data_IF_901375203999
#
_entry.id   IF_901375203999
#
_cell.length_a   1.000
_cell.length_b   1.000
_cell.length_c   1.000
_cell.angle_alpha   90.00
_cell.angle_beta   90.00
_cell.angle_gamma   90.00
#
_symmetry.space_group_name_H-M   'P 1'
#
loop_
_entity.id
_entity.type
_entity.pdbx_description
1 polymer ?
#
# COMPACT_ATOMS: atom_id res chain seq x y z
N UNK A 1 12.13 -19.18 24.98
CA UNK A 1 12.42 -18.49 24.26
C UNK A 1 11.34 -17.11 23.75
N UNK A 2 10.64 -16.26 24.17
CA UNK A 2 9.69 -15.04 23.42
C UNK A 2 10.57 -14.93 22.44
N UNK A 3 9.82 -15.19 20.88
CA UNK A 3 10.40 -14.78 19.68
C UNK A 3 10.66 -13.36 19.89
N UNK A 4 12.07 -12.97 19.50
CA UNK A 4 12.48 -11.63 19.11
C UNK A 4 10.75 -10.76 18.41
N UNK A 5 10.92 -10.01 18.78
CA UNK A 5 9.83 -8.93 17.45
C UNK A 5 10.97 -8.13 16.67
N UNK A 6 10.99 -8.39 15.18
CA UNK A 6 11.50 -7.57 14.45
C UNK A 6 10.76 -5.71 14.85
N UNK A 7 11.87 -5.29 15.19
CA UNK A 7 11.90 -3.69 15.18
C UNK A 7 12.61 -3.54 14.97
N UNK A 8 13.03 -1.98 13.94
CA UNK A 8 13.78 -1.28 13.42
C UNK A 8 13.55 0.71 13.65
N UNK A 9 14.30 1.22 13.52
CA UNK A 9 14.29 2.35 14.44
C UNK A 9 15.53 3.16 13.74
N UNK A 10 14.85 4.32 13.71
CA UNK A 10 15.49 5.52 13.13
C UNK A 10 15.42 6.95 13.62
N UNK A 11 16.58 7.62 14.07
CA UNK A 11 16.50 8.58 14.40
C UNK A 11 16.31 9.98 13.57
N UNK A 12 15.10 11.06 13.65
CA UNK A 12 15.23 11.78 13.07
C UNK A 12 14.53 13.13 13.88
N UNK A 13 15.93 14.26 13.83
CA UNK A 13 15.71 15.42 14.81
C UNK A 13 15.08 15.21 16.24
N UNK A 14 14.37 15.15 16.76
CA UNK A 14 14.12 15.09 17.77
C UNK A 14 12.71 13.79 18.03
N UNK A 15 12.75 13.25 17.00
CA UNK A 15 11.96 11.81 16.98
C UNK A 15 12.70 10.82 16.30
N UNK A 16 12.09 9.77 16.91
CA UNK A 16 12.48 8.08 16.49
C UNK A 16 11.22 7.56 15.62
N UNK A 17 11.48 7.08 14.36
CA UNK A 17 10.70 6.25 13.40
C UNK A 17 11.12 5.53 14.06
N UNK A 18 10.10 4.47 14.52
CA UNK A 18 9.87 3.17 15.01
C UNK A 18 8.99 2.23 13.77
N UNK A 19 9.40 1.23 12.95
CA UNK A 19 9.02 0.38 12.59
C UNK A 19 8.51 -1.06 12.98
N UNK A 20 7.12 -1.45 13.77
CA UNK A 20 6.79 -2.72 14.39
C UNK A 20 6.31 -3.40 13.46
N UNK A 21 7.44 -4.46 13.25
CA UNK A 21 7.30 -5.71 12.46
C UNK A 21 5.79 -6.57 12.72
N UNK A 22 5.27 -6.95 13.52
CA UNK A 22 4.33 -7.51 13.69
C UNK A 22 3.02 -6.99 13.15
N UNK A 23 3.13 -5.73 13.06
CA UNK A 23 1.60 -5.23 12.64
C UNK A 23 2.25 -4.57 11.55
N UNK A 24 3.38 -4.32 10.82
CA UNK A 24 3.49 -3.52 9.92
C UNK A 24 3.46 -2.21 9.63
N UNK A 25 3.42 -1.48 11.13
CA UNK A 25 3.30 -0.18 11.71
C UNK A 25 4.15 0.24 11.54
N UNK A 26 4.27 1.93 11.53
CA UNK A 26 5.00 3.26 11.28
C UNK A 26 4.85 3.66 12.81
N UNK A 27 5.78 3.96 13.57
CA UNK A 27 4.82 5.00 14.75
C UNK A 27 6.59 6.10 14.73
N UNK A 28 5.97 7.05 15.56
CA UNK A 28 6.62 8.56 15.42
C UNK A 28 6.90 8.60 16.93
N UNK A 29 7.60 8.76 17.70
CA UNK A 29 7.64 8.30 18.94
C UNK A 29 9.30 9.68 19.59
N UNK A 30 8.79 10.23 20.49
CA UNK A 30 10.03 10.49 21.50
C UNK A 30 10.79 9.53 21.47
N UNK A 31 12.10 10.00 21.16
CA UNK A 31 13.58 9.03 21.93
C UNK A 31 13.36 8.35 22.85
N UNK A 32 12.94 8.93 24.27
CA UNK A 32 12.83 8.41 25.21
C UNK A 32 11.75 6.86 25.30
N UNK A 33 10.80 6.80 24.43
CA UNK A 33 9.57 6.24 24.27
C UNK A 33 10.21 4.75 23.60
N UNK A 34 10.97 5.32 22.06
CA UNK A 34 11.31 4.51 21.60
C UNK A 34 12.60 3.59 22.07
N UNK A 35 13.50 4.27 22.95
CA UNK A 35 14.49 3.24 23.55
C UNK A 35 13.55 2.06 24.62
N UNK A 36 12.72 2.82 25.25
CA UNK A 36 11.66 1.83 26.15
C UNK A 36 11.60 0.85 25.20
N UNK A 37 10.71 1.00 24.03
CA UNK A 37 10.20 0.17 23.40
C UNK A 37 11.41 -1.02 22.96
N UNK A 38 13.01 -0.43 22.31
CA UNK A 38 13.72 -1.15 22.35
C UNK A 38 13.97 -2.24 23.18
N UNK A 39 14.01 -1.51 24.56
CA UNK A 39 14.37 -2.52 25.88
C UNK A 39 13.53 -3.52 26.42
N UNK A 40 12.17 -3.12 26.12
CA UNK A 40 11.25 -4.15 26.14
C UNK A 40 11.66 -5.38 25.09
N UNK A 41 11.79 -5.10 23.71
CA UNK A 41 12.19 -5.96 22.88
C UNK A 41 13.62 -6.45 23.00
N UNK A 42 13.93 -6.26 23.56
CA UNK A 42 15.29 -7.33 23.90
C UNK A 42 14.86 -8.34 25.17
N UNK A 43 14.06 -7.94 25.99
CA UNK A 43 13.72 -8.80 27.42
C UNK A 43 14.02 -8.29 28.32
N UNK A 44 14.49 -6.95 28.48
CA UNK A 44 14.83 -6.39 29.67
C UNK A 44 13.49 -6.51 30.41
N UNK A 45 13.76 -6.25 31.48
CA UNK A 45 12.98 -6.72 33.06
C UNK A 45 12.01 -5.18 32.88
N UNK A 46 10.61 -5.33 32.73
CA UNK A 46 10.02 -4.17 32.80
C UNK A 46 10.48 -3.21 34.19
N UNK A 47 10.99 -3.53 35.76
CA UNK A 47 11.50 -2.85 36.68
C UNK A 47 12.48 -2.15 36.61
N UNK A 48 13.90 -2.70 35.69
CA UNK A 48 14.90 -2.43 35.35
C UNK A 48 15.19 -1.30 34.31
N UNK A 49 14.00 -1.66 33.26
CA UNK A 49 13.71 -0.12 32.00
C UNK A 49 13.20 1.36 33.30
N UNK A 50 12.14 0.56 33.91
CA UNK A 50 11.43 1.29 34.88
C UNK A 50 12.49 2.17 35.80
N UNK A 51 13.43 1.39 36.31
CA UNK A 51 14.36 2.39 37.24
C UNK A 51 14.99 3.08 36.46
N UNK A 52 15.54 3.15 35.33
CA UNK A 52 16.20 3.88 34.48
C UNK A 52 15.70 5.28 33.90
N UNK A 53 14.04 4.66 33.63
CA UNK A 53 13.31 6.20 33.49
C UNK A 53 12.96 7.57 34.25
N UNK A 54 12.84 6.16 35.41
CA UNK A 54 12.70 7.13 36.73
C UNK A 54 14.01 8.23 36.77
N UNK A 55 14.70 7.11 37.11
CA UNK A 55 16.16 8.54 37.17
C UNK A 55 16.60 9.61 36.11
N UNK A 56 16.08 9.17 35.15
CA UNK A 56 16.25 10.20 33.63
C UNK A 56 15.75 11.05 33.72
N UNK A 57 14.12 11.07 33.98
CA UNK A 57 13.24 11.84 33.80
C UNK A 57 13.10 12.31 35.02
N UNK A 58 13.12 11.93 36.30
CA UNK A 58 13.33 12.64 37.79
C UNK A 58 11.83 11.98 38.38
N UNK A 59 10.89 11.18 38.02
CA UNK A 59 9.37 10.75 38.08
C UNK A 59 9.40 9.67 39.08
N UNK A 60 8.47 9.39 40.05
CA UNK A 60 8.33 8.19 40.52
C UNK A 60 8.34 7.01 40.33
N UNK A 61 9.28 6.39 40.59
CA UNK A 61 9.30 4.98 40.74
C UNK A 61 7.80 4.26 40.03
N UNK A 62 6.75 4.55 41.13
CA UNK A 62 5.40 3.88 40.62
C UNK A 62 4.91 4.27 39.47
N UNK A 63 4.86 5.40 38.56
CA UNK A 63 4.78 5.78 38.00
C UNK A 63 5.51 5.79 36.33
N UNK A 64 6.91 5.62 36.73
CA UNK A 64 7.53 4.60 35.46
C UNK A 64 7.33 3.12 35.39
N UNK A 65 7.05 2.54 36.38
CA UNK A 65 6.66 1.45 35.97
C UNK A 65 5.20 0.98 35.54
N UNK A 66 4.21 2.05 35.89
CA UNK A 66 2.83 1.78 35.03
C UNK A 66 3.29 2.30 33.52
N UNK A 67 4.14 3.50 33.09
CA UNK A 67 4.11 3.41 31.88
C UNK A 67 4.88 2.66 31.26
N UNK A 68 5.69 2.04 32.25
CA UNK A 68 6.29 0.51 30.79
C UNK A 68 5.65 -0.03 30.65
N UNK A 69 4.68 -0.99 31.89
CA UNK A 69 3.53 -1.75 31.68
C UNK A 69 2.48 -1.49 30.83
N UNK A 70 2.15 -0.04 30.67
CA UNK A 70 1.20 0.50 29.27
C UNK A 70 1.77 0.20 28.52
N UNK A 71 3.30 0.67 27.90
CA UNK A 71 4.01 0.39 26.72
C UNK A 71 3.97 -1.20 26.14
N UNK A 72 4.24 -2.29 27.14
CA UNK A 72 3.99 -3.31 27.12
C UNK A 72 3.03 -4.17 26.67
N UNK A 73 1.81 -3.46 27.24
CA UNK A 73 0.55 -3.65 26.85
C UNK A 73 -0.22 -3.60 25.76
N UNK A 74 0.11 -2.26 25.64
CA UNK A 74 -0.37 -1.47 23.96
C UNK A 74 0.29 -2.24 22.64
N UNK A 75 2.06 -2.34 22.82
CA UNK A 75 2.69 -2.57 22.20
C UNK A 75 2.99 -4.26 21.45
N UNK A 76 2.54 -5.30 22.78
CA UNK A 76 3.42 -6.14 22.45
C UNK A 76 2.15 -7.18 23.42
N UNK A 77 1.22 -6.71 24.07
CA UNK A 77 0.29 -7.54 24.66
C UNK A 77 -1.29 -7.88 23.69
N UNK A 78 -1.53 -6.60 23.51
CA UNK A 78 -2.99 -6.17 22.85
C UNK A 78 -2.67 -6.75 21.56
N UNK A 79 -4.02 -7.07 21.01
CA UNK A 79 -4.46 -8.21 20.39
C UNK A 79 -3.43 -9.22 19.38
N UNK A 80 -4.18 -10.20 19.32
CA UNK A 80 -3.92 -11.01 18.18
C UNK A 80 -4.00 -10.33 16.84
N UNK A 81 -2.52 -10.30 16.77
CA UNK A 81 -2.59 -9.28 15.21
C UNK A 81 -3.11 -10.78 14.66
N UNK A 82 -4.72 -10.89 13.99
CA UNK A 82 -5.12 -11.28 12.83
C UNK A 82 -3.97 -10.51 11.67
N UNK A 83 -2.81 -11.78 11.13
CA UNK A 83 -2.41 -11.79 10.16
C UNK A 83 -3.21 -12.45 9.26
N UNK A 84 -3.78 -10.90 8.21
CA UNK A 84 -4.30 -11.71 7.06
C UNK A 84 -3.59 -13.23 6.83
N UNK A 85 -3.70 -14.21 7.50
CA UNK A 85 -3.37 -15.43 6.74
C UNK A 85 -4.45 -15.74 6.02
N UNK A 86 -3.87 -16.09 5.07
CA UNK A 86 -4.77 -17.40 3.97
C UNK A 86 -5.82 -18.20 4.84
N UNK A 87 -6.95 -17.56 5.23
CA UNK A 87 -7.81 -18.70 6.11
C UNK A 87 -7.62 -19.68 5.39
N UNK A 88 -6.97 -20.88 6.27
CA UNK A 88 -6.67 -22.29 5.64
C UNK A 88 -7.82 -22.62 5.17
N UNK A 89 -9.04 -22.38 5.93
CA UNK A 89 -10.47 -22.68 5.14
C UNK A 89 -10.79 -22.48 3.74
N UNK A 90 -9.96 -22.03 3.10
CA UNK A 90 -10.45 -21.36 1.93
C UNK A 90 -9.45 -21.57 0.83
N UNK A 91 -8.06 -22.18 1.25
CA UNK A 91 -7.02 -23.08 0.41
C UNK A 91 -7.90 -24.07 -0.49
N UNK A 92 -8.96 -25.12 -0.18
CA UNK A 92 -10.03 -25.77 -0.58
C UNK A 92 -10.93 -25.11 -2.03
N UNK A 93 -11.13 -23.37 -1.97
CA UNK A 93 -11.88 -22.86 -2.74
C UNK A 93 -11.71 -23.68 -4.23
N UNK A 94 -12.31 -24.17 -4.90
CA UNK A 94 -12.05 -24.35 -6.46
C UNK A 94 -11.88 -23.03 -7.31
N UNK A 95 -11.00 -23.11 -8.18
CA UNK A 95 -11.05 -22.03 -8.93
C UNK A 95 -11.72 -22.19 -10.07
N UNK A 96 -12.60 -20.94 -10.24
CA UNK A 96 -12.96 -21.08 -11.54
C UNK A 96 -12.89 -21.80 -12.76
N UNK A 97 -13.44 -22.48 -13.45
CA UNK A 97 -13.30 -23.21 -14.74
C UNK A 97 -13.05 -21.67 -16.07
N UNK A 98 -14.09 -20.94 -15.95
CA UNK A 98 -13.87 -19.90 -16.98
C UNK A 98 -15.26 -18.74 -16.19
N UNK A 99 -14.34 -17.45 -16.93
CA UNK A 99 -13.63 -16.00 -16.44
C UNK A 99 -15.16 -15.17 -17.45
N UNK A 100 -15.74 -14.16 -17.05
CA UNK A 100 -17.37 -13.58 -17.54
C UNK A 100 -16.32 -12.80 -18.68
N UNK A 101 -15.63 -12.01 -17.90
CA UNK A 101 -14.62 -10.71 -18.17
C UNK A 101 -13.38 -10.74 -18.73
N UNK A 102 -12.87 -11.14 -20.04
CA UNK A 102 -11.69 -11.05 -19.63
C UNK A 102 -10.30 -9.40 -20.52
N UNK A 103 -10.05 -8.55 -20.14
CA UNK A 103 -8.77 -7.86 -20.40
C UNK A 103 -7.75 -8.20 -20.58
N UNK A 104 -6.73 -7.49 -21.60
CA UNK A 104 -5.26 -7.59 -22.04
C UNK A 104 -5.02 -5.50 -21.76
N UNK A 105 -3.90 -6.09 -21.24
CA UNK A 105 -3.41 -4.82 -21.07
C UNK A 105 -1.94 -4.41 -21.13
N UNK A 106 -1.04 -3.57 -22.00
CA UNK A 106 -0.03 -3.46 -22.37
C UNK A 106 0.63 -2.65 -21.51
N UNK A 107 1.55 -2.93 -20.74
CA UNK A 107 2.07 -1.82 -19.84
C UNK A 107 3.80 -1.57 -19.77
N UNK A 108 4.26 -1.19 -20.41
CA UNK A 108 5.31 -0.98 -20.83
C UNK A 108 5.47 -1.74 -22.18
N UNK A 109 6.70 -3.02 -22.33
CA UNK A 109 6.89 -3.83 -23.61
C UNK A 109 5.76 -5.34 -22.73
N UNK A 110 5.23 -5.37 -21.90
CA UNK A 110 4.60 -6.47 -21.34
C UNK A 110 3.12 -6.50 -21.51
N UNK A 111 2.38 -7.57 -22.21
CA UNK A 111 0.82 -7.73 -22.06
C UNK A 111 1.22 -8.42 -20.49
N UNK A 112 -0.31 -8.30 -20.07
CA UNK A 112 -0.86 -8.72 -19.07
C UNK A 112 -2.43 -9.28 -19.31
N UNK A 113 -2.79 -10.89 -19.11
CA UNK A 113 -4.41 -10.54 -19.33
C UNK A 113 -4.34 -10.70 -17.89
N UNK A 114 -6.05 -10.23 -17.66
CA UNK A 114 -6.36 -10.42 -16.41
C UNK A 114 -7.82 -11.08 -16.78
N UNK A 115 -8.31 -11.45 -15.72
CA UNK A 115 -9.68 -12.03 -15.99
C UNK A 115 -10.46 -12.22 -14.77
N UNK A 116 -11.82 -11.68 -14.89
CA UNK A 116 -12.67 -11.63 -13.86
C UNK A 116 -13.93 -12.47 -13.88
N UNK A 117 -14.46 -12.70 -12.62
CA UNK A 117 -15.49 -13.71 -12.92
C UNK A 117 -16.48 -13.08 -12.77
N UNK A 118 -17.20 -11.53 -12.07
CA UNK A 118 -18.48 -11.06 -12.41
C UNK A 118 -17.87 -9.10 -12.93
N UNK A 119 -18.58 -8.28 -13.40
CA UNK A 119 -18.71 -6.93 -13.66
C UNK A 119 -18.03 -6.41 -12.25
N UNK A 120 -18.87 -6.84 -11.32
CA UNK A 120 -18.26 -6.78 -9.57
C UNK A 120 -16.02 -6.45 -9.80
N UNK A 121 -16.11 -7.75 -9.81
CA UNK A 121 -14.45 -7.79 -9.72
C UNK A 121 -13.78 -6.87 -10.49
N UNK A 122 -14.28 -6.90 -11.97
CA UNK A 122 -14.02 -5.91 -13.24
C UNK A 122 -13.66 -4.55 -12.54
N UNK A 123 -14.54 -3.81 -11.42
CA UNK A 123 -14.54 -2.51 -11.68
C UNK A 123 -13.78 -2.19 -10.21
N UNK A 124 -12.79 -3.09 -10.23
CA UNK A 124 -12.11 -2.77 -8.64
C UNK A 124 -10.70 -2.74 -9.27
N UNK A 125 -10.50 -3.25 -10.73
CA UNK A 125 -9.30 -2.94 -11.41
C UNK A 125 -9.40 -2.19 -12.59
N UNK A 126 -10.58 -2.22 -13.51
CA UNK A 126 -10.64 -1.84 -15.35
C UNK A 126 -9.93 -0.88 -14.78
N UNK A 127 -11.07 0.20 -13.68
CA UNK A 127 -11.10 1.58 -14.36
C UNK A 127 -9.47 2.75 -13.92
N UNK A 128 -8.74 1.91 -13.04
CA UNK A 128 -7.54 2.08 -12.81
C UNK A 128 -6.54 2.18 -14.32
N UNK A 129 -7.27 1.15 -15.56
CA UNK A 129 -5.78 0.69 -16.21
C UNK A 129 -6.52 0.46 -17.66
N UNK A 130 -7.74 1.02 -17.43
CA UNK A 130 -8.71 1.56 -18.82
C UNK A 130 -7.68 2.12 -20.30
N UNK A 131 -7.33 2.56 -19.62
CA UNK A 131 -6.96 3.66 -20.66
C UNK A 131 -4.99 2.42 -21.41
N UNK A 132 -4.75 1.64 -20.62
CA UNK A 132 -3.54 0.69 -21.22
C UNK A 132 -4.32 -0.65 -21.65
N UNK A 133 -5.70 -0.16 -21.73
CA UNK A 133 -6.47 -1.67 -22.53
C UNK A 133 -6.06 -2.17 -24.01
N UNK A 134 -6.00 -3.14 -24.18
CA UNK A 134 -5.70 -3.60 -25.59
C UNK A 134 -6.69 -4.78 -26.18
N UNK A 135 -6.53 -4.90 -27.40
CA UNK A 135 -7.61 -6.10 -27.72
C UNK A 135 -7.03 -7.46 -27.66
N UNK A 136 -7.93 -8.34 -27.78
CA UNK A 136 -7.13 -9.76 -27.36
C UNK A 136 -6.27 -10.54 -27.97
N UNK A 137 -5.26 -11.00 -27.12
CA UNK A 137 -3.97 -11.23 -27.88
C UNK A 137 -3.52 -12.64 -27.47
N UNK A 138 -2.82 -13.41 -27.90
CA UNK A 138 -2.20 -14.89 -27.43
C UNK A 138 -1.31 -15.08 -27.13
N UNK A 139 -0.57 -13.75 -27.42
CA UNK A 139 0.72 -13.86 -26.45
C UNK A 139 0.93 -12.70 -25.14
N UNK A 140 1.04 -13.35 -24.42
CA UNK A 140 0.73 -12.60 -22.73
C UNK A 140 1.78 -13.18 -21.50
N UNK A 141 2.55 -12.18 -21.04
CA UNK A 141 3.80 -12.64 -20.21
C UNK A 141 3.32 -13.13 -18.87
N UNK A 142 1.84 -12.55 -18.37
CA UNK A 142 1.65 -12.20 -17.29
C UNK A 142 -0.15 -12.64 -17.19
N UNK A 143 -0.90 -13.69 -16.23
CA UNK A 143 -1.87 -13.96 -16.25
C UNK A 143 -2.59 -14.00 -14.86
N UNK A 144 -3.59 -12.69 -14.52
CA UNK A 144 -4.08 -12.08 -13.45
C UNK A 144 -5.19 -12.89 -13.06
N UNK A 145 -5.59 -13.80 -12.14
CA UNK A 145 -7.11 -14.19 -12.15
C UNK A 145 -7.97 -13.62 -10.80
N UNK A 146 -8.87 -12.94 -10.71
CA UNK A 146 -9.37 -12.12 -9.35
C UNK A 146 -10.78 -12.53 -9.62
N UNK A 147 -11.42 -13.39 -8.72
CA UNK A 147 -13.07 -13.68 -8.63
C UNK A 147 -13.24 -13.28 -6.98
N UNK A 148 -14.65 -13.44 -6.63
CA UNK A 148 -15.16 -13.59 -5.19
C UNK A 148 -16.18 -14.94 -4.75
N UNK A 149 -15.87 -15.89 -4.16
CA UNK A 149 -16.32 -16.20 -3.75
C UNK A 149 -16.53 -16.52 -2.27
N UNK A 150 -17.74 -16.67 -1.76
CA UNK A 150 -18.04 -17.31 -0.26
C UNK A 150 -17.79 -15.60 0.60
N UNK A 151 -17.97 -14.43 0.08
CA UNK A 151 -17.66 -13.36 0.56
C UNK A 151 -16.27 -12.89 0.07
N UNK A 152 -14.77 -13.89 0.26
CA UNK A 152 -13.71 -13.65 -0.26
C UNK A 152 -13.52 -13.35 -1.51
N UNK A 153 -12.37 -12.34 -1.64
CA UNK A 153 -12.20 -12.01 -3.10
C UNK A 153 -10.47 -12.90 -3.57
N UNK A 154 -10.44 -13.46 -3.88
CA UNK A 154 -9.16 -14.36 -4.45
C UNK A 154 -8.35 -13.50 -5.23
N UNK A 155 -7.19 -14.12 -5.59
CA UNK A 155 -6.19 -13.42 -6.08
C UNK A 155 -5.22 -14.58 -7.00
N UNK A 156 -4.98 -14.82 -8.27
CA UNK A 156 -4.03 -15.88 -8.58
C UNK A 156 -2.98 -14.61 -9.55
N UNK A 157 -1.49 -15.56 -9.40
CA UNK A 157 -1.43 -14.99 -10.74
C UNK A 157 -0.12 -15.91 -11.25
N UNK A 158 -0.77 -15.93 -12.57
CA UNK A 158 0.36 -17.02 -12.95
C UNK A 158 0.31 -18.85 -12.79
N UNK A 159 -1.29 -18.59 -12.62
CA UNK A 159 -1.94 -20.12 -11.44
C UNK A 159 -1.65 -20.16 -9.96
N UNK A 160 -0.60 -19.25 -9.54
CA UNK A 160 -0.19 -19.79 -8.21
C UNK A 160 -1.51 -18.69 -7.20
N UNK A 161 -1.92 -18.83 -6.62
CA UNK A 161 -2.75 -18.02 -5.44
C UNK A 161 -1.60 -17.31 -4.21
N UNK A 162 -2.05 -16.34 -4.34
CA UNK A 162 -1.47 -14.86 -4.14
C UNK A 162 -1.93 -14.93 -2.56
N UNK A 163 -3.69 -14.67 -2.76
CA UNK A 163 -4.16 -14.72 -1.08
C UNK A 163 -5.64 -14.67 -1.73
N UNK A 164 -6.34 -14.56 -0.44
CA UNK A 164 -7.68 -13.83 -0.18
C UNK A 164 -7.83 -13.19 0.78
N UNK A 165 -9.08 -12.12 0.71
CA UNK A 165 -8.96 -10.92 1.41
C UNK A 165 -10.85 -11.11 1.18
N UNK A 166 -11.07 -11.01 2.78
CA UNK A 166 -12.68 -10.53 2.56
C UNK A 166 -13.10 -9.17 2.38
N UNK A 167 -14.20 -9.54 1.30
CA UNK A 167 -14.40 -8.30 0.89
C UNK A 167 -14.60 -6.81 1.34
N UNK A 168 -15.03 -7.05 2.58
CA UNK A 168 -15.01 -5.78 3.93
C UNK A 168 -13.23 -5.05 3.68
N UNK A 169 -12.49 -5.81 3.44
CA UNK A 169 -11.16 -5.70 3.51
C UNK A 169 -10.82 -5.20 1.72
N UNK A 170 -11.52 -4.70 0.98
CA UNK A 170 -11.06 -4.88 -0.59
C UNK A 170 -9.35 -4.07 -0.73
N UNK A 171 -9.27 -3.38 0.19
CA UNK A 171 -8.21 -2.34 0.34
C UNK A 171 -6.87 -3.23 0.12
N UNK A 172 -6.93 -4.06 1.01
CA UNK A 172 -5.71 -5.22 0.98
C UNK A 172 -5.54 -5.65 -0.17
N UNK A 173 -6.99 -6.22 -0.63
CA UNK A 173 -6.55 -6.85 -1.93
C UNK A 173 -5.97 -6.00 -3.46
N UNK A 174 -6.35 -4.95 -3.19
CA UNK A 174 -6.16 -3.51 -4.35
C UNK A 174 -4.27 -3.30 -3.82
N UNK A 175 -3.88 -3.53 -2.88
CA UNK A 175 -2.80 -3.16 -2.64
C UNK A 175 -1.78 -4.26 -2.92
N UNK A 176 -2.00 -5.85 -2.60
CA UNK A 176 -1.50 -6.44 -2.96
C UNK A 176 -1.33 -7.01 -4.48
N UNK A 177 -2.71 -6.61 -5.01
CA UNK A 177 -2.61 -6.50 -6.70
C UNK A 177 -1.77 -5.61 -7.18
N UNK A 178 -2.01 -3.87 -6.83
CA UNK A 178 -0.65 -3.10 -7.20
C UNK A 178 0.61 -3.71 -6.97
N UNK A 179 0.60 -4.40 -6.00
CA UNK A 179 2.04 -4.94 -5.09
C UNK A 179 2.94 -6.06 -6.82
N UNK A 180 1.86 -6.68 -6.82
CA UNK A 180 2.27 -8.27 -8.40
C UNK A 180 2.55 -7.84 -9.19
N UNK A 181 1.83 -6.39 -9.30
CA UNK A 181 1.74 -5.43 -11.14
C UNK A 181 2.89 -5.22 -10.87
N UNK A 182 3.15 -4.27 -10.29
CA UNK A 182 5.15 -3.71 -9.71
C UNK A 182 5.80 -4.55 -9.81
N UNK A 183 5.74 -5.09 -9.23
CA UNK A 183 6.96 -6.44 -9.17
C UNK A 183 7.08 -7.42 -11.24
N UNK A 184 6.14 -7.90 -11.56
CA UNK A 184 5.89 -8.30 -12.99
C UNK A 184 6.40 -6.81 -14.14
N UNK A 185 5.94 -5.56 -14.04
CA UNK A 185 6.06 -4.61 -14.44
C UNK A 185 7.71 -3.96 -15.24
N UNK A 186 8.33 -4.52 -13.62
CA UNK A 186 9.52 -4.16 -13.26
C UNK A 186 10.27 -5.32 -13.49
N UNK A 187 9.82 -6.10 -13.44
CA UNK A 187 10.82 -7.50 -13.30
C UNK A 187 11.79 -7.57 -12.20
N UNK A 188 11.10 -7.82 -10.87
CA UNK A 188 11.94 -6.87 -9.65
C UNK A 188 11.09 -7.88 -8.53
N UNK A 189 11.51 -8.78 -7.63
CA UNK A 189 11.11 -9.37 -6.80
C UNK A 189 10.53 -7.95 -5.57
N UNK A 190 10.02 -8.40 -4.17
CA UNK A 190 9.68 -7.58 -3.52
C UNK A 190 10.38 -7.08 -2.36
N UNK A 191 11.81 -8.04 -2.33
CA UNK A 191 12.82 -7.41 -1.33
C UNK A 191 13.65 -6.51 -1.91
N UNK A 192 13.39 -5.99 -3.24
CA UNK A 192 14.13 -4.86 -4.34
C UNK A 192 13.37 -3.76 -4.18
N UNK A 193 12.35 -3.43 -3.71
CA UNK A 193 11.95 -2.45 -2.95
C UNK A 193 12.17 -2.00 -1.66
N UNK A 194 12.52 -0.48 -1.65
CA UNK A 194 12.36 0.16 0.02
C UNK A 194 11.19 0.36 0.26
N UNK A 195 10.15 0.57 -0.53
CA UNK A 195 8.60 0.28 -0.26
C UNK A 195 8.23 0.74 -1.36
N UNK A 196 6.55 0.71 -1.38
CA UNK A 196 5.37 1.08 -1.78
C UNK A 196 4.73 2.37 -1.15
N UNK A 197 4.74 3.06 -1.59
CA UNK A 197 4.53 4.78 -0.63
C UNK A 197 2.88 5.28 -1.58
N UNK A 198 1.92 5.30 -0.49
CA UNK A 198 0.67 6.12 -1.20
C UNK A 198 0.84 7.44 -0.96
N UNK A 199 1.09 7.69 -2.22
CA UNK A 199 2.00 9.15 -2.57
C UNK A 199 1.46 9.94 -3.74
N UNK A 200 1.60 10.36 -4.55
CA UNK A 200 1.38 10.72 -5.85
C UNK A 200 3.28 11.31 -5.91
N UNK A 201 3.88 10.69 -7.51
CA UNK A 201 4.77 11.15 -8.07
C UNK A 201 4.79 11.56 -9.41
N UNK A 202 6.27 12.95 -9.57
CA UNK A 202 6.66 13.42 -11.10
C UNK A 202 7.87 13.34 -11.07
N UNK A 203 8.33 13.18 -12.51
CA UNK A 203 9.65 13.84 -12.77
C UNK A 203 9.94 14.81 -13.81
N UNK A 204 11.03 15.45 -13.35
CA UNK A 204 11.14 16.57 -14.33
C UNK A 204 12.54 15.68 -15.57
N UNK A 205 12.72 14.58 -15.27
CA UNK A 205 13.88 13.77 -16.07
C UNK A 205 14.82 13.45 -15.37
N UNK A 206 15.60 14.52 -14.29
CA UNK A 206 16.41 14.48 -13.41
C UNK A 206 16.46 14.15 -11.72
N UNK A 207 15.23 14.47 -11.85
CA UNK A 207 14.71 14.60 -9.85
C UNK A 207 13.30 14.35 -10.12
N UNK A 208 12.63 13.26 -8.97
CA UNK A 208 11.56 13.18 -8.58
C UNK A 208 10.96 13.97 -7.60
N UNK A 209 9.70 13.84 -7.67
CA UNK A 209 9.28 15.14 -6.13
C UNK A 209 7.75 13.97 -6.05
N UNK A 210 7.65 13.88 -4.34
CA UNK A 210 6.64 12.59 -4.05
C UNK A 210 5.67 13.77 -3.32
N UNK A 211 4.60 13.83 -3.25
CA UNK A 211 3.53 14.50 -2.49
C UNK A 211 3.24 13.47 -1.57
N UNK A 212 3.24 13.28 -0.29
CA UNK A 212 2.94 12.46 0.65
C UNK A 212 1.92 13.31 1.51
N UNK A 213 0.74 12.41 2.06
CA UNK A 213 -0.01 13.66 2.69
C UNK A 213 -1.29 12.33 2.77
N UNK A 214 -2.66 12.88 3.82
CA UNK A 214 -3.78 12.03 4.22
C UNK A 214 -4.49 12.27 2.45
N UNK A 215 -6.07 11.64 2.62
CA UNK A 215 -6.81 11.35 1.32
C UNK A 215 -7.36 13.08 1.76
N UNK A 216 -7.49 13.99 0.61
CA UNK A 216 -7.76 15.22 0.47
C UNK A 216 -6.65 16.60 0.40
N UNK A 217 -5.30 15.69 0.65
CA UNK A 217 -4.54 17.14 0.52
C UNK A 217 -3.73 17.27 -0.57
N UNK A 218 -4.48 17.47 -1.65
CA UNK A 218 -4.04 17.60 -3.27
C UNK A 218 -3.79 16.80 -3.57
N UNK A 219 -2.96 15.67 -3.28
CA UNK A 219 -1.61 15.14 -4.49
C UNK A 219 -2.24 14.76 -5.55
N UNK A 220 -3.24 14.00 -5.90
CA UNK A 220 -3.77 13.72 -7.22
C UNK A 220 -4.16 15.02 -8.31
N UNK A 221 -4.26 16.05 -7.26
CA UNK A 221 -4.49 17.22 -8.07
C UNK A 221 -2.80 18.19 -8.25
N UNK A 222 -2.16 18.01 -7.42
CA UNK A 222 -0.92 18.84 -7.50
C UNK A 222 0.28 17.89 -9.09
N UNK A 223 -0.27 16.84 -8.74
CA UNK A 223 0.70 15.97 -9.74
C UNK A 223 -0.58 15.99 -11.51
N UNK A 224 -1.41 16.39 -11.52
CA UNK A 224 -2.13 16.82 -12.91
C UNK A 224 -1.92 18.04 -13.18
N UNK A 225 -1.80 19.25 -12.01
CA UNK A 225 -1.06 20.37 -12.43
C UNK A 225 0.10 20.34 -12.83
N UNK A 226 1.24 19.63 -12.17
CA UNK A 226 2.66 19.68 -12.51
C UNK A 226 2.44 18.77 -14.03
N UNK A 227 1.92 18.16 -14.34
CA UNK A 227 2.05 17.05 -15.81
C UNK A 227 1.24 17.83 -16.95
N UNK A 228 0.93 19.17 -16.48
CA UNK A 228 0.15 19.86 -17.50
C UNK A 228 1.21 21.26 -17.65
N UNK A 229 2.21 21.61 -16.64
CA UNK A 229 3.21 21.91 -16.83
C UNK A 229 4.34 21.08 -16.91
N UNK A 230 4.47 20.20 -18.28
CA UNK A 230 5.74 19.46 -18.47
C UNK A 230 6.37 18.38 -17.38
N UNK A 231 5.57 18.36 -16.45
CA UNK A 231 6.50 16.97 -15.92
C UNK A 231 6.01 15.51 -16.10
N UNK A 232 6.09 15.14 -16.61
CA UNK A 232 6.20 13.54 -16.04
C UNK A 232 5.29 12.52 -15.27
N UNK A 233 4.42 12.37 -15.77
CA UNK A 233 3.69 11.64 -13.87
C UNK A 233 4.67 9.89 -13.62
N UNK A 234 4.89 9.89 -12.83
CA UNK A 234 5.33 8.88 -12.42
C UNK A 234 4.44 7.58 -12.22
N UNK A 235 3.73 8.05 -11.03
CA UNK A 235 2.24 6.96 -10.16
C UNK A 235 1.52 8.27 -9.43
N UNK A 236 0.12 7.55 -9.27
CA UNK A 236 -0.80 8.10 -8.15
C UNK A 236 -0.66 6.81 -7.12
N UNK A 237 -1.62 7.29 -6.05
CA UNK A 237 -1.59 6.08 -5.25
C UNK A 237 -0.93 5.08 -4.77
N UNK A 238 -0.02 4.83 -5.97
CA UNK A 238 1.10 3.81 -5.68
C UNK A 238 2.16 4.34 -6.33
N UNK A 239 3.60 4.61 -5.30
CA UNK A 239 4.85 5.22 -6.30
C UNK A 239 6.06 3.76 -5.25
N UNK A 240 6.15 2.86 -6.45
CA UNK A 240 7.73 2.11 -5.99
C UNK A 240 8.89 2.73 -5.65
N UNK A 241 9.38 2.69 -4.79
CA UNK A 241 11.14 3.32 -4.54
C UNK A 241 11.86 2.06 -4.43
N UNK A 242 12.34 2.12 -5.41
CA UNK A 242 14.05 0.77 -5.29
C UNK A 242 14.95 0.97 -4.27
N UNK A 243 15.29 -0.05 -4.20
CA UNK A 243 16.09 -0.28 -2.38
C UNK A 243 17.69 0.36 -2.35
N UNK A 244 18.15 -0.51 -3.86
CA UNK A 244 19.29 -0.09 -4.18
C UNK A 244 19.85 1.19 -4.49
N UNK A 245 19.08 1.82 -5.12
CA UNK A 245 19.55 3.27 -5.18
C UNK A 245 18.31 4.37 -4.89
N UNK A 246 17.31 4.31 -4.64
CA UNK A 246 15.97 5.21 -3.90
C UNK A 246 15.73 5.44 -4.90
N UNK A 247 15.73 4.94 -6.43
CA UNK A 247 14.98 5.87 -7.03
C UNK A 247 13.71 5.50 -7.40
N UNK A 248 12.88 6.28 -7.60
CA UNK A 248 11.03 6.51 -8.23
C UNK A 248 11.09 5.58 -9.17
N UNK A 249 10.31 4.54 -9.76
CA UNK A 249 10.14 3.67 -10.13
C UNK A 249 8.30 4.16 -10.94
N UNK A 250 8.14 4.19 -12.24
CA UNK A 250 6.35 4.54 -12.41
C UNK A 250 5.53 3.03 -12.35
N UNK A 251 4.17 3.58 -11.91
CA UNK A 251 3.57 3.09 -12.05
C UNK A 251 2.21 3.65 -12.91
N UNK A 252 1.81 2.84 -14.02
CA UNK A 252 1.07 3.92 -14.85
C UNK A 252 -0.73 3.42 -14.42
N UNK A 253 -1.07 3.40 -13.60
CA UNK A 253 -2.19 3.65 -12.82
C UNK A 253 -2.98 5.18 -13.33
N UNK A 254 -4.17 5.21 -13.77
CA UNK A 254 -5.03 6.30 -14.13
C UNK A 254 -5.06 7.44 -12.81
N UNK A 255 -5.05 8.81 -12.94
CA UNK A 255 -4.45 9.57 -11.73
C UNK A 255 -6.25 9.62 -11.31
N UNK A 256 -6.47 9.13 -9.98
CA UNK A 256 -7.65 9.67 -9.51
C UNK A 256 -8.15 11.09 -8.83
N UNK A 257 -9.07 11.67 -10.22
CA UNK A 257 -9.54 13.20 -9.56
C UNK A 257 -10.95 13.06 -8.89
N UNK A 258 -10.80 13.90 -7.87
CA UNK A 258 -12.49 14.19 -7.21
C UNK A 258 -12.93 14.67 -7.96
N UNK A 259 -14.24 14.97 -7.82
CA UNK A 259 -15.18 16.15 -8.16
C UNK A 259 -14.71 17.70 -8.12
N UNK A 260 -14.72 17.92 -6.31
CA UNK A 260 -14.02 19.13 -5.88
C UNK A 260 -12.22 19.56 -6.63
N UNK A 261 -11.68 18.88 -7.63
CA UNK A 261 -10.72 19.67 -8.10
C UNK A 261 -11.19 19.63 -9.72
N UNK A 262 -12.30 19.60 -9.87
CA UNK A 262 -12.45 19.56 -11.57
C UNK A 262 -12.42 21.14 -12.11
N UNK A 263 -13.12 22.12 -11.10
CA UNK A 263 -13.18 23.31 -11.53
C UNK A 263 -11.45 24.07 -11.59
N UNK A 264 -10.47 23.54 -11.05
CA UNK A 264 -9.20 23.97 -10.84
C UNK A 264 -8.55 22.91 -12.14
N UNK A 265 -9.15 21.81 -13.13
CA UNK A 265 -8.23 21.36 -13.72
C UNK A 265 -9.01 21.19 -14.93
N UNK A 266 -10.45 21.27 -14.95
CA UNK A 266 -11.22 21.24 -16.46
C UNK A 266 -10.19 22.49 -17.39
N UNK A 267 -9.90 23.66 -17.29
CA UNK A 267 -9.12 25.01 -17.88
C UNK A 267 -7.66 24.17 -18.57
N UNK A 268 -7.29 23.14 -18.14
CA UNK A 268 -5.96 22.19 -18.15
C UNK A 268 -6.02 21.32 -19.21
N UNK A 269 -7.00 20.67 -18.45
CA UNK A 269 -7.87 18.94 -19.10
C UNK A 269 -9.15 19.25 -19.42
N UNK A 270 -9.75 19.47 -20.90
CA UNK A 270 -10.84 19.99 -20.83
C UNK A 270 -11.48 18.76 -21.48
N UNK A 271 -10.91 17.76 -21.64
CA UNK A 271 -11.49 16.36 -21.94
C UNK A 271 -11.90 15.49 -20.72
N UNK A 272 -12.35 16.58 -19.22
CA UNK A 272 -12.29 15.69 -18.36
C UNK A 272 -14.10 15.67 -18.30
N UNK A 273 -14.71 16.70 -19.23
CA UNK A 273 -15.66 17.02 -19.12
C UNK A 273 -16.43 16.03 -19.64
N UNK A 274 -15.83 15.15 -20.21
CA UNK A 274 -16.61 14.14 -20.93
C UNK A 274 -16.06 12.65 -20.79
N UNK A 275 -15.05 12.50 -19.74
CA UNK A 275 -14.50 11.40 -19.23
C UNK A 275 -15.04 10.35 -18.17
N UNK A 276 -15.27 9.59 -18.34
CA UNK A 276 -16.03 8.17 -17.76
C UNK A 276 -15.92 8.46 -16.04
N UNK A 277 -17.27 8.66 -15.59
CA UNK A 277 -17.18 8.74 -14.24
C UNK A 277 -17.26 7.21 -13.31
N UNK A 278 -16.51 7.11 -12.34
CA UNK A 278 -16.22 5.49 -11.50
C UNK A 278 -16.59 6.06 -10.24
N UNK A 279 -18.13 5.56 -9.81
CA UNK A 279 -18.24 5.55 -8.05
C UNK A 279 -17.91 4.77 -7.58
N UNK A 280 -16.79 4.91 -6.55
CA UNK A 280 -16.51 4.10 -5.74
C UNK A 280 -17.40 4.69 -4.19
N UNK A 281 -18.73 3.56 -3.87
CA UNK A 281 -19.31 3.86 -3.01
C UNK A 281 -18.99 4.86 -1.69
N UNK A 282 -17.50 4.78 -1.36
CA UNK A 282 -16.69 5.41 -0.27
C UNK A 282 -16.12 6.73 -0.52
N UNK A 283 -16.19 7.31 -1.73
CA UNK A 283 -15.11 8.10 -1.93
C UNK A 283 -15.13 9.80 -3.23
N UNK A 284 -16.86 9.45 -3.70
CA UNK A 284 -16.74 10.46 -4.27
C UNK A 284 -15.41 10.63 -5.91
N UNK A 285 -15.19 9.59 -5.58
CA UNK A 285 -14.10 9.60 -6.84
C UNK A 285 -13.98 9.60 -8.20
N UNK A 286 -13.99 10.54 -9.19
CA UNK A 286 -13.80 10.48 -10.53
C UNK A 286 -11.91 9.92 -10.67
N UNK A 287 -12.71 8.83 -11.84
CA UNK A 287 -11.20 8.18 -12.17
C UNK A 287 -11.11 8.44 -13.94
#
# INVERSE_FOLDING_TARGET
MKKKTSLLHKEVGEKTIVWFGPRNEYLILEHTTADILKEINKGTAINQIAETLSKKLSIPAKESVDFVLELERKFYKEEKIERLEIVDSYKNTKRPKNFEFIKFYKINDIVFKISFLSEKELSFIHPKFAHLSIDEVTDFKNNFEVFIKHNYIFLYVNNILIGSWDNANIHFFQGKFSMELIQKIHQKEEDKWLGVFHASAVSNGKKSILFLGDSGNGKSTSLALLQANGFTCLADDFVPINADNEEVYSFPAAISIKKNSLETLLPLYPELKNSAEYNFKRLNKIV
#
